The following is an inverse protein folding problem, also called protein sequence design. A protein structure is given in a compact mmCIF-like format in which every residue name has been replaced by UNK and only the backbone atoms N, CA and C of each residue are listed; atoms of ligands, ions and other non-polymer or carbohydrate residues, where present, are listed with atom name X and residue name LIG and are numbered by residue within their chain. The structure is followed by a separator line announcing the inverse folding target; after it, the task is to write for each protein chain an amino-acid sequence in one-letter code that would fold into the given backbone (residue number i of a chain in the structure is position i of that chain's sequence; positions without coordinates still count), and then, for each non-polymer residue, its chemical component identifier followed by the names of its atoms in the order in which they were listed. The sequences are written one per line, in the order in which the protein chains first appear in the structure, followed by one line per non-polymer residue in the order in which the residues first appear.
data_IF_069966958762
#
_entry.id   IF_069966958762
#
_cell.length_a   1.000
_cell.length_b   1.000
_cell.length_c   1.000
_cell.angle_alpha   90.00
_cell.angle_beta   90.00
_cell.angle_gamma   90.00
#
_symmetry.space_group_name_H-M   'P 1'
#
loop_
_entity.id
_entity.type
_entity.pdbx_description
1 polymer ?
2 non-polymer ?
3 water ?
#
# COMPACT_ATOMS: atom_id res chain seq x y z
N UNK A 29 -0.44 37.15 -18.82
CA UNK A 29 -1.43 37.04 -17.70
C UNK A 29 -2.42 35.93 -18.06
N UNK A 30 -3.31 36.20 -19.03
CA UNK A 30 -4.26 35.22 -19.61
C UNK A 30 -3.43 34.18 -20.37
N UNK A 31 -2.34 34.62 -20.99
CA UNK A 31 -1.49 33.70 -21.79
C UNK A 31 -0.82 32.73 -20.84
N UNK A 32 -0.48 33.18 -19.65
CA UNK A 32 0.27 32.39 -18.62
C UNK A 32 -0.69 31.33 -18.07
N UNK A 33 -1.91 31.76 -17.73
CA UNK A 33 -3.00 30.89 -17.23
C UNK A 33 -3.25 29.80 -18.27
N UNK A 34 -3.30 30.19 -19.56
CA UNK A 34 -3.47 29.29 -20.71
C UNK A 34 -2.24 28.41 -20.84
N UNK A 35 -1.04 28.96 -20.63
CA UNK A 35 0.20 28.14 -20.67
C UNK A 35 0.13 27.06 -19.58
N UNK A 36 -0.26 27.38 -18.36
CA UNK A 36 -0.29 26.41 -17.22
C UNK A 36 -1.22 25.24 -17.57
N UNK A 37 -2.42 25.55 -18.06
CA UNK A 37 -3.40 24.51 -18.53
C UNK A 37 -2.80 23.66 -19.64
N UNK A 38 -2.23 24.28 -20.69
CA UNK A 38 -1.59 23.55 -21.82
C UNK A 38 -0.47 22.64 -21.31
N UNK A 39 0.38 23.10 -20.40
CA UNK A 39 1.50 22.27 -19.87
C UNK A 39 0.95 21.04 -19.11
N UNK A 40 -0.05 21.21 -18.25
CA UNK A 40 -0.64 20.09 -17.44
C UNK A 40 -1.27 19.10 -18.41
N UNK A 41 -2.04 19.60 -19.37
CA UNK A 41 -2.67 18.77 -20.42
C UNK A 41 -1.63 17.97 -21.19
N UNK A 42 -0.59 18.63 -21.71
CA UNK A 42 0.44 17.96 -22.53
C UNK A 42 1.24 16.96 -21.71
N UNK A 43 1.59 17.29 -20.48
CA UNK A 43 2.39 16.41 -19.59
C UNK A 43 1.58 15.16 -19.25
N UNK A 44 0.31 15.37 -18.88
CA UNK A 44 -0.63 14.28 -18.55
C UNK A 44 -0.67 13.31 -19.72
N UNK A 45 -0.82 13.84 -20.93
CA UNK A 45 -0.92 12.99 -22.16
C UNK A 45 0.36 12.19 -22.35
N UNK A 46 1.50 12.87 -22.42
CA UNK A 46 2.79 12.23 -22.80
C UNK A 46 3.27 11.32 -21.67
N UNK A 47 3.25 11.74 -20.43
CA UNK A 47 3.66 10.87 -19.29
C UNK A 47 2.66 9.71 -19.13
N UNK A 48 1.36 9.97 -19.34
CA UNK A 48 0.33 8.93 -19.41
C UNK A 48 0.69 7.82 -20.39
N UNK A 49 1.22 8.21 -21.53
CA UNK A 49 1.57 7.29 -22.65
C UNK A 49 2.90 6.60 -22.39
N UNK A 50 3.96 7.31 -22.00
CA UNK A 50 5.33 6.75 -22.05
C UNK A 50 5.97 6.65 -20.65
N UNK A 51 5.36 7.26 -19.62
CA UNK A 51 5.91 7.28 -18.27
C UNK A 51 6.74 8.54 -18.01
N UNK A 52 6.76 8.95 -16.75
CA UNK A 52 7.50 10.12 -16.25
C UNK A 52 8.95 10.06 -16.73
N UNK A 53 9.63 8.92 -16.56
CA UNK A 53 11.09 8.82 -16.79
C UNK A 53 11.40 9.04 -18.29
N UNK A 54 10.44 8.82 -19.18
CA UNK A 54 10.68 8.72 -20.65
C UNK A 54 10.34 10.03 -21.37
N UNK A 55 9.81 11.04 -20.69
CA UNK A 55 9.51 12.35 -21.36
C UNK A 55 10.11 13.47 -20.54
N UNK A 56 10.94 14.31 -21.16
CA UNK A 56 11.56 15.50 -20.52
C UNK A 56 10.71 16.75 -20.71
N UNK A 57 10.97 17.77 -19.88
CA UNK A 57 10.24 19.07 -19.90
C UNK A 57 10.35 19.76 -21.26
N UNK A 58 11.49 19.70 -22.01
CA UNK A 58 11.54 20.33 -23.33
C UNK A 58 10.46 19.79 -24.30
N UNK A 59 10.32 18.46 -24.36
CA UNK A 59 9.31 17.80 -25.23
C UNK A 59 7.89 18.20 -24.79
N UNK A 60 7.66 18.37 -23.47
CA UNK A 60 6.34 18.80 -22.93
C UNK A 60 6.09 20.25 -23.39
N UNK A 61 7.10 21.11 -23.26
CA UNK A 61 7.01 22.55 -23.65
C UNK A 61 6.56 22.64 -25.12
N UNK A 62 7.20 21.85 -25.98
CA UNK A 62 6.92 21.76 -27.43
C UNK A 62 5.49 21.25 -27.66
N UNK A 63 5.08 20.19 -26.97
CA UNK A 63 3.71 19.63 -27.03
C UNK A 63 2.70 20.75 -26.73
N UNK A 64 2.96 21.55 -25.69
CA UNK A 64 2.08 22.63 -25.22
C UNK A 64 2.21 23.85 -26.16
N UNK A 65 3.22 23.87 -27.04
CA UNK A 65 3.49 25.00 -27.93
C UNK A 65 3.93 26.23 -27.17
N UNK A 66 4.74 26.07 -26.12
CA UNK A 66 5.22 27.21 -25.30
C UNK A 66 6.74 27.07 -25.16
N UNK A 67 7.36 28.17 -24.76
CA UNK A 67 8.83 28.26 -24.60
C UNK A 67 9.19 27.64 -23.25
N UNK A 68 10.47 27.29 -23.12
CA UNK A 68 11.02 26.75 -21.87
C UNK A 68 10.87 27.80 -20.77
N UNK A 69 11.03 29.09 -21.08
CA UNK A 69 10.93 30.15 -20.06
C UNK A 69 9.51 30.28 -19.54
N UNK A 70 8.50 30.12 -20.38
CA UNK A 70 7.07 30.17 -19.98
C UNK A 70 6.78 28.94 -19.08
N UNK A 71 7.35 27.78 -19.41
CA UNK A 71 7.16 26.56 -18.59
C UNK A 71 7.79 26.75 -17.22
N UNK A 72 9.04 27.20 -17.16
CA UNK A 72 9.85 27.35 -15.92
C UNK A 72 9.20 28.41 -15.03
N UNK A 73 8.52 29.40 -15.61
CA UNK A 73 7.75 30.41 -14.85
C UNK A 73 6.58 29.74 -14.08
N UNK A 74 5.94 28.74 -14.67
CA UNK A 74 4.77 28.04 -14.07
C UNK A 74 5.26 26.92 -13.12
N UNK A 75 6.32 26.22 -13.50
CA UNK A 75 6.77 24.99 -12.78
C UNK A 75 8.28 25.10 -12.54
N UNK A 76 8.66 25.18 -11.27
CA UNK A 76 10.07 25.22 -10.81
C UNK A 76 10.83 24.07 -11.46
N UNK A 77 10.23 22.88 -11.56
CA UNK A 77 10.94 21.67 -12.08
C UNK A 77 9.95 20.62 -12.56
N UNK A 78 10.48 19.54 -13.12
CA UNK A 78 9.69 18.41 -13.67
C UNK A 78 8.74 17.81 -12.62
N UNK A 79 9.22 17.62 -11.39
CA UNK A 79 8.42 16.98 -10.30
C UNK A 79 7.26 17.90 -9.94
N UNK A 80 7.43 19.22 -9.98
CA UNK A 80 6.36 20.22 -9.68
C UNK A 80 5.23 20.08 -10.70
N UNK A 81 5.55 19.93 -11.97
CA UNK A 81 4.53 19.74 -13.03
C UNK A 81 3.83 18.40 -12.82
N UNK A 82 4.59 17.35 -12.48
CA UNK A 82 4.03 16.03 -12.15
C UNK A 82 3.02 16.13 -11.01
N UNK A 83 3.33 16.87 -9.94
CA UNK A 83 2.41 17.01 -8.78
C UNK A 83 1.06 17.57 -9.26
N UNK A 84 1.06 18.56 -10.16
CA UNK A 84 -0.19 19.16 -10.68
C UNK A 84 -0.90 18.17 -11.63
N UNK A 85 -0.16 17.34 -12.36
CA UNK A 85 -0.77 16.30 -13.21
C UNK A 85 -1.49 15.28 -12.28
N UNK A 86 -0.83 14.83 -11.22
CA UNK A 86 -1.44 13.85 -10.28
C UNK A 86 -2.75 14.43 -9.73
N UNK A 87 -2.81 15.73 -9.44
CA UNK A 87 -4.02 16.38 -8.87
C UNK A 87 -5.17 16.22 -9.85
N UNK A 88 -4.99 16.61 -11.11
CA UNK A 88 -6.12 16.60 -12.09
C UNK A 88 -6.46 15.14 -12.41
N UNK A 89 -5.50 14.23 -12.45
CA UNK A 89 -5.76 12.78 -12.68
C UNK A 89 -6.58 12.20 -11.51
N UNK A 90 -6.20 12.49 -10.27
CA UNK A 90 -6.92 12.02 -9.07
C UNK A 90 -8.34 12.60 -9.03
N UNK A 91 -8.50 13.87 -9.36
CA UNK A 91 -9.83 14.53 -9.41
C UNK A 91 -10.70 13.75 -10.40
N UNK A 92 -10.16 13.34 -11.54
CA UNK A 92 -10.89 12.62 -12.60
C UNK A 92 -11.19 11.18 -12.18
N UNK A 93 -10.25 10.55 -11.50
CA UNK A 93 -10.48 9.20 -10.91
C UNK A 93 -11.69 9.26 -9.98
N UNK A 94 -11.69 10.19 -9.02
CA UNK A 94 -12.79 10.27 -8.02
C UNK A 94 -14.11 10.65 -8.71
N UNK A 95 -14.07 11.50 -9.74
CA UNK A 95 -15.30 11.92 -10.47
C UNK A 95 -15.81 10.71 -11.25
N UNK A 96 -14.93 9.95 -11.87
CA UNK A 96 -15.36 8.76 -12.62
C UNK A 96 -15.92 7.68 -11.66
N UNK A 97 -15.36 7.52 -10.47
CA UNK A 97 -15.89 6.55 -9.48
C UNK A 97 -17.32 6.98 -9.10
N UNK A 98 -17.51 8.26 -8.75
CA UNK A 98 -18.85 8.81 -8.40
C UNK A 98 -19.80 8.61 -9.58
N UNK A 99 -19.34 8.77 -10.82
CA UNK A 99 -20.18 8.60 -12.04
C UNK A 99 -20.59 7.13 -12.17
N UNK A 100 -19.65 6.19 -12.02
CA UNK A 100 -19.94 4.74 -12.20
C UNK A 100 -20.85 4.25 -11.09
N UNK A 101 -20.70 4.76 -9.86
CA UNK A 101 -21.62 4.38 -8.75
C UNK A 101 -23.04 4.94 -9.07
N UNK A 102 -23.16 6.19 -9.52
CA UNK A 102 -24.46 6.82 -9.88
C UNK A 102 -25.08 6.09 -11.07
N UNK A 103 -24.26 5.59 -12.00
CA UNK A 103 -24.70 4.86 -13.22
C UNK A 103 -25.09 3.41 -12.91
N UNK A 104 -24.74 2.87 -11.73
CA UNK A 104 -24.90 1.43 -11.44
C UNK A 104 -26.39 1.12 -11.18
N UNK A 105 -27.18 2.11 -10.79
CA UNK A 105 -28.57 1.94 -10.33
C UNK A 105 -28.64 1.64 -8.84
N UNK A 106 -27.51 1.57 -8.13
CA UNK A 106 -27.47 1.09 -6.73
C UNK A 106 -28.56 1.80 -5.94
N UNK A 107 -29.41 1.02 -5.27
CA UNK A 107 -30.59 1.49 -4.51
C UNK A 107 -30.30 1.47 -3.00
N UNK A 108 -29.28 0.72 -2.57
CA UNK A 108 -28.91 0.60 -1.14
C UNK A 108 -27.45 0.93 -0.96
N UNK A 109 -27.03 1.38 0.24
CA UNK A 109 -25.61 1.56 0.54
C UNK A 109 -24.81 0.28 0.26
N UNK A 110 -25.34 -0.90 0.57
CA UNK A 110 -24.64 -2.18 0.27
C UNK A 110 -24.36 -2.26 -1.22
N UNK A 111 -25.35 -1.96 -2.08
CA UNK A 111 -25.13 -2.03 -3.56
C UNK A 111 -24.22 -0.90 -4.02
N UNK A 112 -24.21 0.25 -3.33
CA UNK A 112 -23.30 1.37 -3.67
C UNK A 112 -21.87 0.88 -3.45
N UNK A 113 -21.64 0.11 -2.38
CA UNK A 113 -20.29 -0.38 -2.00
C UNK A 113 -19.85 -1.39 -3.06
N UNK A 114 -20.72 -2.32 -3.42
CA UNK A 114 -20.44 -3.31 -4.48
C UNK A 114 -20.05 -2.56 -5.75
N UNK A 115 -20.84 -1.56 -6.17
CA UNK A 115 -20.59 -0.79 -7.41
C UNK A 115 -19.25 -0.04 -7.29
N UNK A 116 -18.93 0.54 -6.12
CA UNK A 116 -17.67 1.33 -5.92
C UNK A 116 -16.46 0.42 -6.05
N UNK A 117 -16.54 -0.79 -5.51
CA UNK A 117 -15.42 -1.75 -5.61
C UNK A 117 -15.20 -2.08 -7.09
N UNK A 118 -16.26 -2.42 -7.83
CA UNK A 118 -16.15 -2.69 -9.30
C UNK A 118 -15.62 -1.45 -10.04
N UNK A 119 -16.11 -0.26 -9.68
CA UNK A 119 -15.69 1.03 -10.30
C UNK A 119 -14.19 1.25 -10.09
N UNK A 120 -13.65 1.02 -8.88
CA UNK A 120 -12.20 1.15 -8.61
C UNK A 120 -11.40 0.24 -9.53
N UNK A 121 -11.80 -1.02 -9.70
CA UNK A 121 -11.05 -1.93 -10.61
C UNK A 121 -11.11 -1.38 -12.04
N UNK A 122 -12.25 -0.83 -12.44
CA UNK A 122 -12.43 -0.27 -13.81
C UNK A 122 -11.51 0.94 -14.00
N UNK A 123 -11.56 1.91 -13.10
CA UNK A 123 -10.90 3.24 -13.22
C UNK A 123 -9.39 2.99 -13.12
N UNK A 124 -8.96 2.14 -12.18
CA UNK A 124 -7.53 1.90 -11.88
C UNK A 124 -6.91 1.11 -13.05
N UNK A 125 -7.77 0.49 -13.87
CA UNK A 125 -7.32 -0.28 -15.05
C UNK A 125 -7.18 0.60 -16.28
N UNK A 126 -7.65 1.85 -16.24
CA UNK A 126 -7.36 2.84 -17.32
C UNK A 126 -5.83 2.98 -17.46
N UNK A 127 -5.22 2.73 -18.64
CA UNK A 127 -3.75 2.73 -18.78
C UNK A 127 -3.06 4.01 -18.30
N UNK A 128 -3.69 5.17 -18.49
CA UNK A 128 -3.13 6.46 -18.00
C UNK A 128 -3.08 6.44 -16.46
N UNK A 129 -4.14 5.95 -15.81
CA UNK A 129 -4.22 5.94 -14.32
C UNK A 129 -3.16 4.95 -13.79
N UNK A 130 -3.06 3.80 -14.41
CA UNK A 130 -2.03 2.78 -14.10
C UNK A 130 -0.65 3.44 -14.17
N UNK A 131 -0.34 4.09 -15.30
CA UNK A 131 1.01 4.67 -15.49
C UNK A 131 1.25 5.79 -14.46
N UNK A 132 0.34 6.75 -14.32
CA UNK A 132 0.62 8.00 -13.58
C UNK A 132 0.43 7.79 -12.08
N UNK A 133 -0.65 7.10 -11.67
CA UNK A 133 -0.98 6.95 -10.22
C UNK A 133 -0.32 5.70 -9.63
N UNK A 134 -0.36 4.56 -10.30
CA UNK A 134 0.11 3.31 -9.66
C UNK A 134 1.64 3.14 -9.86
N UNK A 135 2.19 3.56 -10.97
CA UNK A 135 3.62 3.31 -11.27
C UNK A 135 4.46 4.55 -10.95
N UNK A 136 4.19 5.68 -11.58
CA UNK A 136 5.02 6.90 -11.45
C UNK A 136 4.80 7.60 -10.11
N UNK A 137 3.56 7.82 -9.68
CA UNK A 137 3.30 8.73 -8.55
C UNK A 137 4.04 8.29 -7.28
N UNK A 138 4.01 7.00 -6.88
CA UNK A 138 4.67 6.56 -5.65
C UNK A 138 6.19 6.84 -5.71
N UNK A 139 6.77 6.74 -6.90
CA UNK A 139 8.22 7.00 -7.13
C UNK A 139 8.49 8.49 -7.08
N UNK A 140 7.76 9.28 -7.87
CA UNK A 140 8.07 10.73 -8.04
C UNK A 140 7.70 11.50 -6.77
N UNK A 141 6.55 11.18 -6.15
CA UNK A 141 6.14 11.95 -4.93
C UNK A 141 6.86 11.41 -3.69
N UNK A 142 7.31 10.16 -3.73
CA UNK A 142 7.76 9.41 -2.55
C UNK A 142 6.60 8.93 -1.72
N UNK A 143 6.86 8.07 -0.74
CA UNK A 143 5.83 7.36 0.03
C UNK A 143 4.89 8.36 0.73
N UNK A 144 5.45 9.30 1.49
CA UNK A 144 4.66 10.20 2.36
C UNK A 144 3.78 11.10 1.47
N UNK A 145 4.37 11.65 0.40
CA UNK A 145 3.66 12.54 -0.54
C UNK A 145 2.55 11.80 -1.24
N UNK A 146 2.82 10.58 -1.71
CA UNK A 146 1.84 9.77 -2.47
C UNK A 146 0.67 9.41 -1.55
N UNK A 147 0.94 8.91 -0.37
CA UNK A 147 -0.16 8.52 0.54
C UNK A 147 -0.97 9.75 0.93
N UNK A 148 -0.35 10.91 1.11
CA UNK A 148 -1.11 12.12 1.51
C UNK A 148 -2.13 12.47 0.42
N UNK A 149 -1.71 12.44 -0.84
CA UNK A 149 -2.59 12.69 -2.02
C UNK A 149 -3.65 11.58 -2.10
N UNK A 150 -3.27 10.30 -2.01
CA UNK A 150 -4.18 9.13 -2.04
C UNK A 150 -5.28 9.28 -0.99
N UNK A 151 -4.91 9.63 0.24
CA UNK A 151 -5.85 9.76 1.39
C UNK A 151 -6.80 10.94 1.14
N UNK A 152 -6.25 12.09 0.74
CA UNK A 152 -7.04 13.32 0.47
C UNK A 152 -8.14 12.97 -0.53
N UNK A 153 -7.86 12.16 -1.55
CA UNK A 153 -8.88 11.87 -2.59
C UNK A 153 -9.79 10.69 -2.22
N UNK A 154 -9.30 9.68 -1.50
CA UNK A 154 -10.07 8.40 -1.36
C UNK A 154 -10.79 8.29 0.00
N UNK A 155 -10.26 8.91 1.06
CA UNK A 155 -10.77 8.60 2.43
C UNK A 155 -12.24 9.05 2.56
N UNK A 156 -12.55 10.26 2.07
CA UNK A 156 -13.88 10.88 2.16
C UNK A 156 -14.95 10.00 1.56
N UNK A 157 -14.81 9.59 0.30
CA UNK A 157 -15.76 8.69 -0.39
C UNK A 157 -15.88 7.37 0.37
N UNK A 158 -14.75 6.79 0.80
CA UNK A 158 -14.77 5.47 1.49
C UNK A 158 -15.56 5.58 2.80
N UNK A 159 -15.24 6.57 3.62
CA UNK A 159 -15.90 6.81 4.93
C UNK A 159 -17.38 7.11 4.73
N UNK A 160 -17.74 7.82 3.67
CA UNK A 160 -19.15 8.13 3.40
C UNK A 160 -19.92 6.83 3.09
N UNK A 161 -19.43 6.00 2.17
CA UNK A 161 -20.11 4.71 1.82
C UNK A 161 -20.27 3.85 3.09
N UNK A 162 -19.22 3.76 3.90
CA UNK A 162 -19.26 2.97 5.17
C UNK A 162 -20.35 3.57 6.07
N UNK A 163 -20.35 4.90 6.27
CA UNK A 163 -21.26 5.54 7.26
C UNK A 163 -22.69 5.30 6.78
N UNK A 164 -22.98 5.45 5.49
CA UNK A 164 -24.34 5.22 4.95
C UNK A 164 -24.74 3.76 5.17
N UNK A 165 -23.84 2.80 5.00
CA UNK A 165 -24.18 1.37 5.11
C UNK A 165 -24.48 1.10 6.57
N UNK A 166 -23.69 1.67 7.49
CA UNK A 166 -23.96 1.53 8.95
C UNK A 166 -25.35 2.12 9.26
N UNK A 167 -25.62 3.37 8.87
CA UNK A 167 -26.92 4.05 9.14
C UNK A 167 -28.09 3.19 8.62
N UNK A 168 -27.96 2.55 7.45
CA UNK A 168 -29.01 1.70 6.85
C UNK A 168 -29.14 0.35 7.56
N UNK A 169 -28.29 0.02 8.53
CA UNK A 169 -28.23 -1.30 9.18
C UNK A 169 -27.67 -2.40 8.26
N UNK A 170 -26.86 -2.04 7.26
CA UNK A 170 -26.30 -3.04 6.29
C UNK A 170 -24.83 -3.31 6.61
N UNK A 171 -24.30 -2.69 7.66
CA UNK A 171 -22.93 -2.95 8.12
C UNK A 171 -22.96 -2.73 9.63
N UNK A 172 -22.35 -3.63 10.40
CA UNK A 172 -22.25 -3.52 11.88
C UNK A 172 -21.69 -2.15 12.26
N UNK A 173 -22.30 -1.52 13.26
CA UNK A 173 -21.69 -0.35 13.95
C UNK A 173 -20.28 -0.73 14.37
N UNK A 174 -19.31 0.10 13.99
CA UNK A 174 -17.88 -0.12 14.22
C UNK A 174 -17.15 1.18 13.88
N UNK A 175 -15.87 1.32 14.31
CA UNK A 175 -15.06 2.49 13.98
C UNK A 175 -14.96 2.61 12.45
N UNK A 176 -15.36 3.77 11.93
CA UNK A 176 -15.40 4.06 10.48
C UNK A 176 -13.98 4.16 9.91
N UNK A 177 -13.11 4.98 10.51
CA UNK A 177 -11.78 5.30 9.91
C UNK A 177 -10.93 4.03 9.84
N UNK A 178 -10.81 3.22 10.91
CA UNK A 178 -10.04 1.97 10.80
C UNK A 178 -10.54 1.02 9.69
N UNK A 179 -11.86 0.85 9.53
CA UNK A 179 -12.41 -0.02 8.46
C UNK A 179 -12.02 0.59 7.11
N UNK A 180 -12.19 1.91 6.95
CA UNK A 180 -11.88 2.66 5.71
C UNK A 180 -10.42 2.38 5.32
N UNK A 181 -9.51 2.54 6.26
CA UNK A 181 -8.05 2.48 6.04
C UNK A 181 -7.68 1.06 5.60
N UNK A 182 -8.24 0.04 6.27
CA UNK A 182 -7.97 -1.39 5.94
C UNK A 182 -8.49 -1.68 4.53
N UNK A 183 -9.70 -1.22 4.21
CA UNK A 183 -10.27 -1.46 2.85
C UNK A 183 -9.44 -0.72 1.81
N UNK A 184 -9.01 0.52 2.06
CA UNK A 184 -8.13 1.27 1.12
C UNK A 184 -6.83 0.46 0.89
N UNK A 185 -6.25 -0.12 1.93
CA UNK A 185 -5.05 -0.97 1.81
C UNK A 185 -5.29 -2.18 0.93
N UNK A 186 -6.45 -2.82 1.08
CA UNK A 186 -6.87 -3.99 0.29
C UNK A 186 -7.05 -3.56 -1.17
N UNK A 187 -7.77 -2.46 -1.39
CA UNK A 187 -8.15 -1.98 -2.75
C UNK A 187 -6.90 -1.43 -3.47
N UNK A 188 -6.01 -0.72 -2.77
CA UNK A 188 -4.71 -0.24 -3.32
C UNK A 188 -3.91 -1.48 -3.77
N UNK A 189 -3.82 -2.52 -2.95
CA UNK A 189 -3.05 -3.75 -3.31
C UNK A 189 -3.74 -4.43 -4.51
N UNK A 190 -5.07 -4.54 -4.50
CA UNK A 190 -5.82 -5.14 -5.63
C UNK A 190 -5.42 -4.45 -6.95
N UNK A 191 -5.37 -3.12 -6.97
CA UNK A 191 -5.06 -2.34 -8.19
C UNK A 191 -3.61 -2.61 -8.62
N UNK A 192 -2.67 -2.61 -7.67
CA UNK A 192 -1.23 -2.79 -7.97
C UNK A 192 -0.99 -4.21 -8.48
N UNK A 193 -1.70 -5.20 -7.90
CA UNK A 193 -1.61 -6.63 -8.29
C UNK A 193 -2.04 -6.77 -9.74
N UNK A 194 -3.17 -6.16 -10.12
CA UNK A 194 -3.68 -6.20 -11.52
C UNK A 194 -2.69 -5.43 -12.41
N UNK A 195 -2.26 -4.24 -11.99
CA UNK A 195 -1.36 -3.35 -12.76
C UNK A 195 -0.08 -4.11 -13.18
N UNK A 196 0.43 -5.04 -12.36
CA UNK A 196 1.76 -5.64 -12.59
C UNK A 196 1.63 -7.13 -12.96
N UNK A 197 0.41 -7.61 -13.16
CA UNK A 197 0.14 -9.07 -13.41
C UNK A 197 0.58 -9.46 -14.82
N UNK A 198 1.10 -10.70 -14.97
CA UNK A 198 1.38 -11.36 -16.27
C UNK A 198 0.12 -11.35 -17.14
N UNK A 199 -1.02 -11.74 -16.58
CA UNK A 199 -2.34 -11.76 -17.28
C UNK A 199 -3.30 -10.84 -16.50
N UNK A 200 -3.33 -9.53 -16.81
CA UNK A 200 -4.16 -8.57 -16.09
C UNK A 200 -5.66 -8.83 -16.23
N UNK A 201 -6.08 -9.42 -17.35
CA UNK A 201 -7.50 -9.74 -17.61
C UNK A 201 -7.97 -10.75 -16.56
N UNK A 202 -7.17 -11.80 -16.37
CA UNK A 202 -7.44 -12.88 -15.39
C UNK A 202 -7.28 -12.30 -13.97
N UNK A 203 -6.22 -11.54 -13.71
CA UNK A 203 -5.95 -10.96 -12.37
C UNK A 203 -7.15 -10.09 -11.96
N UNK A 204 -7.67 -9.29 -12.89
CA UNK A 204 -8.80 -8.36 -12.61
C UNK A 204 -10.06 -9.18 -12.29
N UNK A 205 -10.38 -10.18 -13.12
CA UNK A 205 -11.57 -11.06 -12.89
C UNK A 205 -11.43 -11.72 -11.50
N UNK A 206 -10.29 -12.33 -11.20
CA UNK A 206 -10.13 -13.13 -9.96
C UNK A 206 -10.10 -12.21 -8.73
N UNK A 207 -9.49 -11.04 -8.87
CA UNK A 207 -9.37 -10.05 -7.78
C UNK A 207 -10.78 -9.49 -7.51
N UNK A 208 -11.56 -9.24 -8.56
CA UNK A 208 -12.95 -8.74 -8.40
C UNK A 208 -13.75 -9.79 -7.62
N UNK A 209 -13.58 -11.07 -7.96
CA UNK A 209 -14.25 -12.21 -7.26
C UNK A 209 -13.89 -12.21 -5.78
N UNK A 210 -12.60 -12.11 -5.45
CA UNK A 210 -12.09 -12.11 -4.06
C UNK A 210 -12.68 -10.92 -3.29
N UNK A 211 -12.65 -9.72 -3.87
CA UNK A 211 -13.15 -8.51 -3.16
C UNK A 211 -14.66 -8.62 -2.95
N UNK A 212 -15.38 -9.12 -3.94
CA UNK A 212 -16.85 -9.26 -3.84
C UNK A 212 -17.18 -10.23 -2.69
N UNK A 213 -16.42 -11.31 -2.53
CA UNK A 213 -16.68 -12.31 -1.47
C UNK A 213 -16.40 -11.68 -0.11
N UNK A 214 -15.34 -10.92 -0.02
CA UNK A 214 -14.91 -10.23 1.21
C UNK A 214 -16.00 -9.23 1.64
N UNK A 215 -16.47 -8.37 0.74
CA UNK A 215 -17.51 -7.36 1.12
C UNK A 215 -18.84 -8.07 1.38
N UNK A 216 -19.21 -9.08 0.58
CA UNK A 216 -20.47 -9.84 0.80
C UNK A 216 -20.43 -10.58 2.15
N UNK A 217 -19.27 -10.94 2.65
CA UNK A 217 -19.14 -11.54 4.00
C UNK A 217 -19.41 -10.53 5.10
N UNK A 218 -19.24 -9.23 4.85
CA UNK A 218 -19.44 -8.18 5.90
C UNK A 218 -20.79 -7.45 5.72
N UNK A 219 -21.32 -7.38 4.52
CA UNK A 219 -22.55 -6.59 4.26
C UNK A 219 -23.79 -7.39 4.67
N UNK A 220 -24.63 -6.76 5.49
CA UNK A 220 -25.99 -7.26 5.80
C UNK A 220 -26.91 -6.63 4.74
N UNK A 221 -26.89 -7.22 3.57
CA UNK A 221 -27.61 -6.66 2.41
C UNK A 221 -26.90 -7.00 1.13
N UNK B 31 34.88 -13.44 6.10
CA UNK B 31 35.72 -12.27 6.55
C UNK B 31 34.97 -10.97 6.23
N UNK B 32 34.56 -10.81 4.96
CA UNK B 32 33.55 -9.84 4.48
C UNK B 32 32.23 -10.11 5.22
N UNK B 33 31.87 -11.41 5.29
CA UNK B 33 30.69 -11.96 5.98
C UNK B 33 30.58 -11.34 7.37
N UNK B 34 31.69 -11.31 8.12
CA UNK B 34 31.74 -10.84 9.53
C UNK B 34 31.51 -9.32 9.56
N UNK B 35 32.10 -8.58 8.63
CA UNK B 35 31.90 -7.11 8.51
C UNK B 35 30.42 -6.85 8.21
N UNK B 36 29.85 -7.55 7.23
CA UNK B 36 28.44 -7.33 6.80
C UNK B 36 27.53 -7.64 7.98
N UNK B 37 27.75 -8.74 8.70
CA UNK B 37 26.92 -9.13 9.87
C UNK B 37 27.00 -8.04 10.93
N UNK B 38 28.20 -7.57 11.30
CA UNK B 38 28.37 -6.48 12.29
C UNK B 38 27.62 -5.22 11.84
N UNK B 39 27.76 -4.83 10.58
CA UNK B 39 27.12 -3.60 10.06
C UNK B 39 25.59 -3.76 10.09
N UNK B 40 25.06 -4.91 9.65
CA UNK B 40 23.57 -5.13 9.61
C UNK B 40 23.04 -5.09 11.03
N UNK B 41 23.70 -5.76 11.96
CA UNK B 41 23.32 -5.79 13.39
C UNK B 41 23.31 -4.37 13.94
N UNK B 42 24.38 -3.61 13.74
CA UNK B 42 24.50 -2.22 14.25
C UNK B 42 23.43 -1.31 13.66
N UNK B 43 23.17 -1.43 12.36
CA UNK B 43 22.18 -0.59 11.65
C UNK B 43 20.79 -0.91 12.17
N UNK B 44 20.47 -2.19 12.27
CA UNK B 44 19.17 -2.67 12.79
C UNK B 44 18.94 -2.01 14.15
N UNK B 45 19.95 -2.08 15.04
CA UNK B 45 19.82 -1.55 16.43
C UNK B 45 19.56 -0.04 16.40
N UNK B 46 20.45 0.72 15.77
CA UNK B 46 20.44 2.20 15.83
C UNK B 46 19.27 2.77 15.02
N UNK B 47 19.01 2.25 13.82
CA UNK B 47 17.85 2.69 12.99
C UNK B 47 16.55 2.27 13.69
N UNK B 48 16.54 1.07 14.28
CA UNK B 48 15.44 0.58 15.13
C UNK B 48 15.06 1.59 16.21
N UNK B 49 16.08 2.20 16.82
CA UNK B 49 15.92 3.12 17.97
C UNK B 49 15.52 4.52 17.47
N UNK B 50 16.21 5.09 16.48
CA UNK B 50 16.06 6.53 16.16
C UNK B 50 15.50 6.79 14.76
N UNK B 51 15.47 5.79 13.89
CA UNK B 51 14.99 5.94 12.52
C UNK B 51 16.12 6.09 11.54
N UNK B 52 15.92 5.57 10.33
CA UNK B 52 16.80 5.71 9.15
C UNK B 52 17.31 7.15 9.02
N UNK B 53 16.43 8.15 9.06
CA UNK B 53 16.78 9.55 8.76
C UNK B 53 17.81 10.08 9.76
N UNK B 54 17.80 9.57 10.99
CA UNK B 54 18.47 10.20 12.17
C UNK B 54 19.84 9.56 12.44
N UNK B 55 20.23 8.52 11.73
CA UNK B 55 21.55 7.87 11.96
C UNK B 55 22.25 7.72 10.63
N UNK B 56 23.49 8.22 10.56
CA UNK B 56 24.36 8.15 9.39
C UNK B 56 25.22 6.90 9.45
N UNK B 57 25.79 6.53 8.31
CA UNK B 57 26.63 5.31 8.16
C UNK B 57 27.86 5.39 9.06
N UNK B 58 28.54 6.55 9.27
CA UNK B 58 29.68 6.60 10.19
C UNK B 58 29.34 6.14 11.62
N UNK B 59 28.18 6.57 12.15
CA UNK B 59 27.74 6.16 13.51
C UNK B 59 27.46 4.65 13.53
N UNK B 60 26.94 4.10 12.43
CA UNK B 60 26.70 2.63 12.28
C UNK B 60 28.07 1.92 12.25
N UNK B 61 29.02 2.45 11.50
CA UNK B 61 30.41 1.92 11.38
C UNK B 61 31.02 1.79 12.78
N UNK B 62 30.86 2.83 13.60
CA UNK B 62 31.38 2.89 14.99
C UNK B 62 30.67 1.86 15.87
N UNK B 63 29.34 1.76 15.79
CA UNK B 63 28.59 0.73 16.55
C UNK B 63 29.11 -0.66 16.18
N UNK B 64 29.40 -0.90 14.90
CA UNK B 64 29.87 -2.19 14.35
C UNK B 64 31.34 -2.39 14.68
N UNK B 65 32.06 -1.32 15.07
CA UNK B 65 33.51 -1.36 15.27
C UNK B 65 34.25 -1.66 13.97
N UNK B 66 33.81 -1.07 12.85
CA UNK B 66 34.55 -1.18 11.56
C UNK B 66 34.77 0.23 11.01
N UNK B 67 35.74 0.40 10.12
CA UNK B 67 36.09 1.70 9.50
C UNK B 67 35.08 2.03 8.40
N UNK B 68 35.02 3.30 8.03
CA UNK B 68 34.20 3.81 6.91
C UNK B 68 34.59 3.07 5.63
N UNK B 69 35.88 2.81 5.43
CA UNK B 69 36.40 2.16 4.21
C UNK B 69 35.89 0.73 4.10
N UNK B 70 35.90 -0.02 5.20
CA UNK B 70 35.42 -1.42 5.24
C UNK B 70 33.90 -1.42 5.02
N UNK B 71 33.18 -0.46 5.59
CA UNK B 71 31.72 -0.36 5.41
C UNK B 71 31.39 -0.13 3.93
N UNK B 72 32.04 0.86 3.30
CA UNK B 72 31.72 1.34 1.93
C UNK B 72 32.07 0.25 0.92
N UNK B 73 33.02 -0.62 1.25
CA UNK B 73 33.34 -1.83 0.45
C UNK B 73 32.13 -2.77 0.40
N UNK B 74 31.40 -2.90 1.51
CA UNK B 74 30.26 -3.85 1.65
C UNK B 74 28.96 -3.21 1.15
N UNK B 75 28.79 -1.91 1.40
CA UNK B 75 27.53 -1.20 1.08
C UNK B 75 27.90 0.11 0.39
N UNK B 76 27.58 0.19 -0.90
CA UNK B 76 27.77 1.40 -1.72
C UNK B 76 27.20 2.61 -0.98
N UNK B 77 26.03 2.47 -0.35
CA UNK B 77 25.34 3.63 0.26
C UNK B 77 24.39 3.16 1.38
N UNK B 78 23.78 4.14 2.02
CA UNK B 78 22.91 3.96 3.19
C UNK B 78 21.73 3.05 2.84
N UNK B 79 21.11 3.28 1.68
CA UNK B 79 19.91 2.55 1.23
C UNK B 79 20.26 1.07 1.04
N UNK B 80 21.48 0.77 0.56
CA UNK B 80 21.94 -0.63 0.33
C UNK B 80 21.96 -1.37 1.67
N UNK B 81 22.50 -0.75 2.71
CA UNK B 81 22.56 -1.39 4.05
C UNK B 81 21.14 -1.57 4.61
N UNK B 82 20.27 -0.57 4.41
CA UNK B 82 18.85 -0.62 4.83
C UNK B 82 18.16 -1.82 4.17
N UNK B 83 18.37 -2.06 2.87
CA UNK B 83 17.75 -3.21 2.17
C UNK B 83 18.12 -4.53 2.89
N UNK B 84 19.37 -4.70 3.30
CA UNK B 84 19.82 -5.93 4.00
C UNK B 84 19.22 -5.98 5.42
N UNK B 85 19.07 -4.84 6.09
CA UNK B 85 18.42 -4.76 7.42
C UNK B 85 16.96 -5.24 7.28
N UNK B 86 16.23 -4.73 6.29
CA UNK B 86 14.80 -5.10 6.10
C UNK B 86 14.70 -6.61 5.91
N UNK B 87 15.61 -7.23 5.14
CA UNK B 87 15.59 -8.68 4.85
C UNK B 87 15.62 -9.45 6.20
N UNK B 88 16.61 -9.16 7.02
CA UNK B 88 16.88 -9.90 8.29
C UNK B 88 15.71 -9.65 9.25
N UNK B 89 15.20 -8.42 9.29
CA UNK B 89 14.08 -8.06 10.20
C UNK B 89 12.80 -8.80 9.76
N UNK B 90 12.50 -8.84 8.47
CA UNK B 90 11.25 -9.49 7.96
C UNK B 90 11.35 -10.99 8.17
N UNK B 91 12.53 -11.56 7.95
CA UNK B 91 12.76 -13.01 8.24
C UNK B 91 12.43 -13.30 9.71
N UNK B 92 12.87 -12.42 10.61
CA UNK B 92 12.68 -12.56 12.08
C UNK B 92 11.19 -12.37 12.41
N UNK B 93 10.55 -11.38 11.80
CA UNK B 93 9.10 -11.12 11.99
C UNK B 93 8.32 -12.37 11.67
N UNK B 94 8.57 -12.99 10.53
CA UNK B 94 7.81 -14.17 10.07
C UNK B 94 8.09 -15.34 11.02
N UNK B 95 9.32 -15.50 11.51
CA UNK B 95 9.68 -16.58 12.46
C UNK B 95 8.95 -16.35 13.78
N UNK B 96 8.90 -15.10 14.24
CA UNK B 96 8.17 -14.79 15.49
C UNK B 96 6.67 -15.05 15.34
N UNK B 97 6.11 -14.73 14.17
CA UNK B 97 4.67 -15.00 13.91
C UNK B 97 4.40 -16.51 13.93
N UNK B 98 5.18 -17.31 13.21
CA UNK B 98 5.11 -18.79 13.22
C UNK B 98 5.23 -19.28 14.69
N UNK B 99 6.10 -18.69 15.51
CA UNK B 99 6.25 -19.07 16.95
C UNK B 99 4.95 -18.76 17.71
N UNK B 100 4.38 -17.57 17.54
CA UNK B 100 3.15 -17.16 18.26
C UNK B 100 1.94 -18.00 17.80
N UNK B 101 1.88 -18.36 16.53
CA UNK B 101 0.78 -19.21 15.98
C UNK B 101 0.92 -20.61 16.62
N UNK B 102 2.13 -21.17 16.71
CA UNK B 102 2.38 -22.49 17.34
C UNK B 102 1.96 -22.47 18.84
N UNK B 103 2.15 -21.35 19.54
CA UNK B 103 1.79 -21.18 20.97
C UNK B 103 0.30 -20.83 21.16
N UNK B 104 -0.46 -20.56 20.09
CA UNK B 104 -1.84 -20.02 20.21
C UNK B 104 -2.81 -21.12 20.63
N UNK B 105 -2.50 -22.39 20.33
CA UNK B 105 -3.41 -23.54 20.50
C UNK B 105 -4.46 -23.62 19.40
N UNK B 106 -4.28 -22.90 18.30
CA UNK B 106 -5.28 -22.87 17.20
C UNK B 106 -5.54 -24.33 16.80
N UNK B 107 -6.81 -24.72 16.72
CA UNK B 107 -7.26 -26.12 16.54
C UNK B 107 -7.66 -26.40 15.09
N UNK B 108 -8.00 -25.37 14.31
CA UNK B 108 -8.45 -25.47 12.90
C UNK B 108 -7.69 -24.46 12.04
N UNK B 109 -7.60 -24.66 10.72
CA UNK B 109 -7.05 -23.65 9.81
C UNK B 109 -7.70 -22.27 9.99
N UNK B 110 -9.01 -22.20 10.22
CA UNK B 110 -9.70 -20.91 10.46
C UNK B 110 -9.06 -20.22 11.68
N UNK B 111 -8.84 -20.97 12.76
CA UNK B 111 -8.26 -20.40 14.01
C UNK B 111 -6.78 -20.10 13.77
N UNK B 112 -6.10 -20.83 12.89
CA UNK B 112 -4.69 -20.53 12.57
C UNK B 112 -4.61 -19.14 11.91
N UNK B 113 -5.60 -18.81 11.05
CA UNK B 113 -5.62 -17.51 10.33
C UNK B 113 -5.85 -16.40 11.36
N UNK B 114 -6.85 -16.60 12.23
CA UNK B 114 -7.14 -15.66 13.33
C UNK B 114 -5.87 -15.46 14.16
N UNK B 115 -5.19 -16.53 14.56
CA UNK B 115 -3.96 -16.43 15.39
C UNK B 115 -2.86 -15.68 14.64
N UNK B 116 -2.69 -15.90 13.32
CA UNK B 116 -1.63 -15.24 12.51
C UNK B 116 -1.89 -13.74 12.44
N UNK B 117 -3.16 -13.36 12.31
CA UNK B 117 -3.53 -11.92 12.30
C UNK B 117 -3.16 -11.31 13.66
N UNK B 118 -3.55 -11.94 14.77
CA UNK B 118 -3.20 -11.50 16.16
C UNK B 118 -1.68 -11.45 16.33
N UNK B 119 -0.95 -12.44 15.81
CA UNK B 119 0.53 -12.49 15.87
C UNK B 119 1.14 -11.28 15.17
N UNK B 120 0.67 -10.98 13.95
CA UNK B 120 1.13 -9.77 13.22
C UNK B 120 0.83 -8.50 14.03
N UNK B 121 -0.37 -8.35 14.60
CA UNK B 121 -0.68 -7.15 15.42
C UNK B 121 0.27 -7.09 16.63
N UNK B 122 0.64 -8.22 17.21
CA UNK B 122 1.55 -8.28 18.38
C UNK B 122 2.94 -7.80 17.95
N UNK B 123 3.52 -8.48 16.95
CA UNK B 123 4.94 -8.30 16.51
C UNK B 123 5.10 -6.88 15.95
N UNK B 124 4.10 -6.37 15.23
CA UNK B 124 4.12 -5.04 14.57
C UNK B 124 4.19 -3.93 15.63
N UNK B 125 3.80 -4.24 16.87
CA UNK B 125 3.87 -3.29 18.00
C UNK B 125 5.24 -3.25 18.65
N UNK B 126 6.15 -4.19 18.32
CA UNK B 126 7.58 -4.09 18.71
C UNK B 126 8.15 -2.80 18.14
N UNK B 127 8.68 -1.87 18.98
CA UNK B 127 9.16 -0.55 18.51
C UNK B 127 10.15 -0.59 17.33
N UNK B 128 11.03 -1.58 17.32
CA UNK B 128 12.03 -1.72 16.24
C UNK B 128 11.29 -2.07 14.94
N UNK B 129 10.32 -2.99 14.98
CA UNK B 129 9.55 -3.43 13.78
C UNK B 129 8.73 -2.22 13.27
N UNK B 130 8.09 -1.50 14.18
CA UNK B 130 7.32 -0.27 13.86
C UNK B 130 8.26 0.70 13.13
N UNK B 131 9.42 1.02 13.71
CA UNK B 131 10.32 2.03 13.10
C UNK B 131 10.84 1.53 11.76
N UNK B 132 11.36 0.30 11.66
CA UNK B 132 12.11 -0.15 10.45
C UNK B 132 11.14 -0.54 9.34
N UNK B 133 10.10 -1.31 9.67
CA UNK B 133 9.21 -1.91 8.65
C UNK B 133 8.03 -0.97 8.35
N UNK B 134 7.42 -0.38 9.36
CA UNK B 134 6.14 0.34 9.13
C UNK B 134 6.42 1.80 8.76
N UNK B 135 7.47 2.40 9.30
CA UNK B 135 7.74 3.84 9.09
C UNK B 135 8.83 4.04 8.03
N UNK B 136 10.01 3.48 8.23
CA UNK B 136 11.18 3.71 7.35
C UNK B 136 11.05 2.93 6.04
N UNK B 137 10.70 1.65 6.07
CA UNK B 137 10.81 0.79 4.87
C UNK B 137 9.98 1.35 3.71
N UNK B 138 8.72 1.79 3.89
CA UNK B 138 7.93 2.31 2.77
C UNK B 138 8.59 3.56 2.15
N UNK B 139 9.18 4.41 2.99
CA UNK B 139 9.88 5.66 2.57
C UNK B 139 11.14 5.29 1.79
N UNK B 140 11.99 4.43 2.34
CA UNK B 140 13.30 4.12 1.72
C UNK B 140 13.11 3.23 0.50
N UNK B 141 12.26 2.20 0.58
CA UNK B 141 12.06 1.22 -0.52
C UNK B 141 11.03 1.72 -1.53
N UNK B 142 10.12 2.59 -1.15
CA UNK B 142 8.95 2.95 -1.98
C UNK B 142 7.90 1.87 -1.92
N UNK B 143 6.72 2.15 -2.43
CA UNK B 143 5.57 1.20 -2.46
C UNK B 143 5.97 -0.09 -3.20
N UNK B 144 6.59 -0.01 -4.39
CA UNK B 144 6.90 -1.21 -5.20
C UNK B 144 7.93 -2.09 -4.44
N UNK B 145 8.98 -1.46 -3.90
CA UNK B 145 10.04 -2.17 -3.15
C UNK B 145 9.47 -2.81 -1.89
N UNK B 146 8.62 -2.09 -1.15
CA UNK B 146 8.00 -2.56 0.10
C UNK B 146 7.14 -3.79 -0.20
N UNK B 147 6.27 -3.70 -1.20
CA UNK B 147 5.39 -4.84 -1.62
C UNK B 147 6.25 -6.05 -1.97
N UNK B 148 7.34 -5.84 -2.71
CA UNK B 148 8.18 -6.98 -3.18
C UNK B 148 8.70 -7.75 -1.97
N UNK B 149 9.24 -7.03 -1.00
CA UNK B 149 9.79 -7.62 0.26
C UNK B 149 8.65 -8.27 1.07
N UNK B 150 7.54 -7.56 1.27
CA UNK B 150 6.34 -8.09 1.96
C UNK B 150 5.91 -9.44 1.36
N UNK B 151 5.78 -9.52 0.04
CA UNK B 151 5.35 -10.72 -0.69
C UNK B 151 6.37 -11.85 -0.56
N UNK B 152 7.65 -11.56 -0.79
CA UNK B 152 8.73 -12.57 -0.66
C UNK B 152 8.67 -13.22 0.72
N UNK B 153 8.41 -12.47 1.79
CA UNK B 153 8.45 -13.00 3.17
C UNK B 153 7.10 -13.59 3.61
N UNK B 154 5.96 -13.17 3.06
CA UNK B 154 4.67 -13.61 3.65
C UNK B 154 3.75 -14.34 2.68
N UNK B 155 3.98 -14.29 1.37
CA UNK B 155 3.02 -14.88 0.40
C UNK B 155 2.89 -16.39 0.63
N UNK B 156 4.01 -17.10 0.77
CA UNK B 156 4.06 -18.55 0.99
C UNK B 156 3.23 -19.00 2.17
N UNK B 157 3.47 -18.41 3.33
CA UNK B 157 2.73 -18.75 4.57
C UNK B 157 1.25 -18.37 4.40
N UNK B 158 0.94 -17.22 3.79
CA UNK B 158 -0.46 -16.76 3.61
C UNK B 158 -1.20 -17.72 2.69
N UNK B 159 -0.60 -18.12 1.55
CA UNK B 159 -1.22 -19.06 0.60
C UNK B 159 -1.44 -20.42 1.28
N UNK B 160 -0.50 -20.84 2.12
CA UNK B 160 -0.61 -22.10 2.89
C UNK B 160 -1.85 -22.04 3.80
N UNK B 161 -1.98 -21.01 4.63
CA UNK B 161 -3.14 -20.86 5.56
C UNK B 161 -4.45 -20.90 4.76
N UNK B 162 -4.51 -20.13 3.67
CA UNK B 162 -5.71 -20.10 2.80
C UNK B 162 -5.98 -21.52 2.28
N UNK B 163 -4.98 -22.22 1.71
CA UNK B 163 -5.18 -23.55 1.08
C UNK B 163 -5.69 -24.54 2.16
N UNK B 164 -5.12 -24.52 3.35
CA UNK B 164 -5.57 -25.42 4.46
C UNK B 164 -7.01 -25.09 4.85
N UNK B 165 -7.40 -23.81 4.89
CA UNK B 165 -8.76 -23.43 5.31
C UNK B 165 -9.73 -23.91 4.23
N UNK B 166 -9.36 -23.76 2.95
CA UNK B 166 -10.17 -24.28 1.83
C UNK B 166 -10.31 -25.81 1.96
N UNK B 167 -9.21 -26.55 2.12
CA UNK B 167 -9.23 -28.04 2.24
C UNK B 167 -10.16 -28.47 3.39
N UNK B 168 -10.13 -27.76 4.52
CA UNK B 168 -10.95 -28.05 5.71
C UNK B 168 -12.41 -27.62 5.53
N UNK B 169 -12.77 -27.01 4.40
CA UNK B 169 -14.11 -26.48 4.15
C UNK B 169 -14.46 -25.26 4.99
N UNK B 170 -13.47 -24.49 5.47
CA UNK B 170 -13.74 -23.30 6.32
C UNK B 170 -13.58 -22.00 5.52
N UNK B 171 -13.26 -22.12 4.24
CA UNK B 171 -13.09 -20.94 3.35
C UNK B 171 -13.54 -21.38 1.97
N UNK B 172 -14.37 -20.60 1.29
CA UNK B 172 -14.83 -20.93 -0.08
C UNK B 172 -13.62 -21.14 -1.00
N UNK B 173 -13.69 -22.20 -1.80
CA UNK B 173 -12.84 -22.40 -2.99
C UNK B 173 -12.83 -21.09 -3.79
N UNK B 174 -11.66 -20.51 -4.03
CA UNK B 174 -11.51 -19.20 -4.73
C UNK B 174 -10.05 -19.04 -5.10
N UNK B 175 -9.71 -18.05 -5.96
CA UNK B 175 -8.32 -17.85 -6.37
C UNK B 175 -7.46 -17.60 -5.12
N UNK B 176 -6.46 -18.43 -4.88
CA UNK B 176 -5.62 -18.38 -3.66
C UNK B 176 -4.73 -17.13 -3.70
N UNK B 177 -3.95 -16.93 -4.78
CA UNK B 177 -2.93 -15.85 -4.86
C UNK B 177 -3.61 -14.49 -4.77
N UNK B 178 -4.69 -14.20 -5.53
CA UNK B 178 -5.37 -12.91 -5.37
C UNK B 178 -5.84 -12.64 -3.92
N UNK B 179 -6.44 -13.63 -3.26
CA UNK B 179 -6.93 -13.45 -1.86
C UNK B 179 -5.73 -13.18 -0.95
N UNK B 180 -4.65 -13.93 -1.11
CA UNK B 180 -3.39 -13.78 -0.34
C UNK B 180 -2.88 -12.34 -0.44
N UNK B 181 -2.78 -11.84 -1.68
CA UNK B 181 -2.24 -10.49 -1.98
C UNK B 181 -3.09 -9.42 -1.29
N UNK B 182 -4.41 -9.54 -1.41
CA UNK B 182 -5.36 -8.55 -0.83
C UNK B 182 -5.23 -8.58 0.71
N UNK B 183 -5.17 -9.77 1.30
CA UNK B 183 -5.02 -9.90 2.77
C UNK B 183 -3.69 -9.30 3.21
N UNK B 184 -2.60 -9.61 2.51
CA UNK B 184 -1.25 -9.03 2.84
C UNK B 184 -1.34 -7.51 2.80
N UNK B 185 -1.96 -6.96 1.76
CA UNK B 185 -2.06 -5.49 1.59
C UNK B 185 -2.90 -4.91 2.71
N UNK B 186 -3.98 -5.59 3.09
CA UNK B 186 -4.90 -5.13 4.15
C UNK B 186 -4.18 -5.15 5.51
N UNK B 187 -3.48 -6.25 5.80
CA UNK B 187 -2.81 -6.43 7.12
C UNK B 187 -1.62 -5.47 7.28
N UNK B 188 -0.85 -5.28 6.20
CA UNK B 188 0.27 -4.30 6.19
C UNK B 188 -0.31 -2.89 6.44
N UNK B 189 -1.41 -2.52 5.77
CA UNK B 189 -2.03 -1.19 5.96
C UNK B 189 -2.55 -1.05 7.41
N UNK B 190 -3.18 -2.10 7.96
CA UNK B 190 -3.69 -2.09 9.36
C UNK B 190 -2.54 -1.73 10.31
N UNK B 191 -1.38 -2.35 10.14
CA UNK B 191 -0.23 -2.10 11.06
C UNK B 191 0.28 -0.66 10.89
N UNK B 192 0.39 -0.16 9.66
CA UNK B 192 0.84 1.22 9.38
C UNK B 192 -0.14 2.24 9.99
N UNK B 193 -1.45 1.93 9.95
CA UNK B 193 -2.51 2.82 10.50
C UNK B 193 -2.27 2.95 12.02
N UNK B 194 -2.07 1.81 12.70
CA UNK B 194 -1.76 1.77 14.15
C UNK B 194 -0.44 2.51 14.41
N UNK B 195 0.60 2.23 13.62
CA UNK B 195 1.95 2.78 13.78
C UNK B 195 1.92 4.31 13.81
N UNK B 196 1.03 4.95 13.05
CA UNK B 196 1.09 6.42 12.87
C UNK B 196 -0.10 7.10 13.57
N UNK B 197 -0.90 6.35 14.33
CA UNK B 197 -2.15 6.87 14.94
C UNK B 197 -1.81 7.78 16.13
N UNK B 198 -2.63 8.83 16.36
CA UNK B 198 -2.57 9.73 17.54
C UNK B 198 -2.67 8.88 18.82
N UNK B 199 -3.61 7.94 18.87
CA UNK B 199 -3.80 7.02 20.04
C UNK B 199 -3.64 5.58 19.57
N UNK B 200 -2.39 5.05 19.54
CA UNK B 200 -2.13 3.71 19.02
C UNK B 200 -2.81 2.59 19.80
N UNK B 201 -3.04 2.78 21.10
CA UNK B 201 -3.71 1.75 21.94
C UNK B 201 -5.14 1.57 21.45
N UNK B 202 -5.84 2.69 21.21
CA UNK B 202 -7.22 2.70 20.70
C UNK B 202 -7.22 2.22 19.25
N UNK B 203 -6.30 2.71 18.41
CA UNK B 203 -6.22 2.34 16.98
C UNK B 203 -6.00 0.84 16.86
N UNK B 204 -5.15 0.26 17.71
CA UNK B 204 -4.87 -1.21 17.71
C UNK B 204 -6.13 -1.97 18.10
N UNK B 205 -6.84 -1.54 19.15
CA UNK B 205 -8.08 -2.23 19.58
C UNK B 205 -9.13 -2.15 18.45
N UNK B 206 -9.38 -0.96 17.91
CA UNK B 206 -10.43 -0.74 16.86
C UNK B 206 -10.04 -1.47 15.57
N UNK B 207 -8.76 -1.48 15.21
CA UNK B 207 -8.25 -2.13 13.98
C UNK B 207 -8.39 -3.64 14.16
N UNK B 208 -8.04 -4.16 15.34
CA UNK B 208 -8.20 -5.61 15.64
C UNK B 208 -9.69 -5.97 15.47
N UNK B 209 -10.60 -5.13 15.97
CA UNK B 209 -12.07 -5.36 15.87
C UNK B 209 -12.45 -5.48 14.38
N UNK B 210 -12.03 -4.49 13.57
CA UNK B 210 -12.26 -4.46 12.09
C UNK B 210 -11.69 -5.74 11.44
N UNK B 211 -10.46 -6.12 11.73
CA UNK B 211 -9.81 -7.29 11.07
C UNK B 211 -10.54 -8.58 11.47
N UNK B 212 -10.95 -8.68 12.73
CA UNK B 212 -11.77 -9.83 13.22
C UNK B 212 -13.04 -9.96 12.37
N UNK B 213 -13.74 -8.85 12.11
CA UNK B 213 -15.04 -8.86 11.39
C UNK B 213 -14.79 -9.28 9.94
N UNK B 214 -13.74 -8.73 9.35
CA UNK B 214 -13.35 -8.99 7.94
C UNK B 214 -12.99 -10.48 7.76
N UNK B 215 -12.15 -11.01 8.63
CA UNK B 215 -11.71 -12.45 8.59
C UNK B 215 -12.93 -13.34 8.84
N UNK B 216 -13.70 -13.05 9.89
CA UNK B 216 -14.89 -13.86 10.28
C UNK B 216 -15.94 -13.82 9.16
N UNK B 217 -16.02 -12.72 8.40
CA UNK B 217 -16.94 -12.64 7.25
C UNK B 217 -16.50 -13.53 6.11
N UNK B 218 -15.18 -13.74 6.00
CA UNK B 218 -14.46 -14.49 4.95
C UNK B 218 -14.60 -16.02 5.16
N UNK B 219 -14.81 -16.47 6.40
CA UNK B 219 -14.68 -17.90 6.82
C UNK B 219 -16.05 -18.51 7.14
N UNK B 220 -16.18 -19.83 6.96
CA UNK B 220 -17.48 -20.56 6.98
C UNK B 220 -17.74 -21.19 8.34
N UNK B 221 -18.93 -20.92 8.91
CA UNK B 221 -19.58 -21.77 9.91
C UNK B 221 -20.45 -20.98 10.86
X LIG C 1 5.42 -8.55 8.13
X LIG C 1 -1.58 -13.89 7.65
X LIG C 1 5.05 -8.37 5.30
X LIG C 1 6.04 -9.46 5.75
X LIG C 1 0.50 -10.84 8.41
X LIG C 1 6.44 -9.11 7.16
X LIG C 1 3.12 -9.58 6.38
X LIG C 1 1.81 -9.26 7.05
X LIG C 1 0.95 -10.47 7.17
X LIG C 1 -0.31 -11.94 8.56
X LIG C 1 -0.69 -12.69 7.45
X LIG C 1 3.89 -8.31 6.17
X LIG C 1 5.74 -7.02 5.46
X LIG C 1 4.46 -7.64 7.37
X LIG C 1 5.29 -6.49 6.82
X LIG C 1 7.63 -9.22 7.55
X LIG C 1 -2.55 -14.01 6.74
X LIG C 1 -2.14 -13.77 8.84
X LIG C 1 -0.77 -14.92 7.58
X LIG C 1 -0.25 -12.32 6.20
X LIG C 1 0.57 -11.21 6.07
#
# INVERSE_FOLDING_TARGET
MGSSHHHHHHSSGLVPRGSHMEIKRRTQEERSAATREALITGARKLWGLRGYAEVGTPEIATEAGVTRGAMYHQFADKAALFRDVVEVVEQDVMARMATLVAASGAATPADAIRAAVDAWLEVSGDPEVRQLILLDAPVVLGWAGFRDVAQRYSLGMTEQLITEAIRAGQLARQPVRPLAQVLIGALDEAAMFIATADDPKRARRETRQVLRRLIDGMLNG
MGSSHHHHHHSSGLVPRGSHMEIKRRTQEERSAATREALITGARKLWGLRGYAEVGTPEIATEAGVTRGAMYHQFADKAALFRDVVEVVEQDVMARMATLVAASGAATPADAIRAAVDAWLEVSGDPEVRQLILLDAPVVLGWAGFRDVAQRYSLGMTEQLITEAIRAGQLARQPVRPLAQVLIGALDEAAMFIATADDPKRARRETRQVLRRLIDGMLNG
GNZ C4 C14 C5 C6 C11 C7 C8 C9 C10 C12 C13 N1 C3 C1 C2 O1 F1 F2 F3 C15 C16
#
